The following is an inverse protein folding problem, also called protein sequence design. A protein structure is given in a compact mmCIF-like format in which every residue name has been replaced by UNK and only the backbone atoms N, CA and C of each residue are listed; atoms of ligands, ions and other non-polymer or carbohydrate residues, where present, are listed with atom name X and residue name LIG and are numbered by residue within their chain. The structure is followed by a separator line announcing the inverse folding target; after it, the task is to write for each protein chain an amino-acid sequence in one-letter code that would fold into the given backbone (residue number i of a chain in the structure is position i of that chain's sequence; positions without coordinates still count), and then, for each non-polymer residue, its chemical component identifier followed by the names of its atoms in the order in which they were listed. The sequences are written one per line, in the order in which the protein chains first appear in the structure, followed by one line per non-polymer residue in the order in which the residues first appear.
data_IF_104806018445
#
_entry.id   IF_104806018445
#
_cell.length_a   1.000
_cell.length_b   1.000
_cell.length_c   1.000
_cell.angle_alpha   90.00
_cell.angle_beta   90.00
_cell.angle_gamma   90.00
#
_symmetry.space_group_name_H-M   'P 1'
#
loop_
_entity.id
_entity.type
_entity.pdbx_description
1 polymer ?
#
# COMPACT_ATOMS: atom_id res chain seq x y z
N UNK A 1 25.00 3.96 -11.65
CA UNK A 1 24.07 5.43 -10.94
C UNK A 1 23.37 4.62 -9.79
N UNK A 2 23.53 5.65 -8.87
CA UNK A 2 22.37 5.12 -7.84
C UNK A 2 21.04 5.12 -8.08
N UNK A 3 20.38 4.28 -7.54
CA UNK A 3 19.25 4.12 -8.25
C UNK A 3 17.65 5.14 -7.54
N UNK A 4 18.34 5.86 -7.17
CA UNK A 4 17.45 7.61 -6.29
C UNK A 4 17.09 7.74 -7.67
N UNK A 5 15.95 8.44 -7.71
CA UNK A 5 15.32 9.40 -8.91
C UNK A 5 15.64 10.55 -8.79
N UNK A 6 16.86 11.50 -8.61
CA UNK A 6 16.98 12.84 -7.95
C UNK A 6 17.80 13.32 -9.19
N UNK A 7 17.99 14.86 -8.51
CA UNK A 7 19.13 16.08 -8.95
C UNK A 7 20.21 15.87 -8.23
N UNK A 8 21.36 15.27 -8.83
CA UNK A 8 22.96 15.29 -8.54
C UNK A 8 23.55 16.57 -8.65
N UNK A 9 24.45 17.02 -7.58
CA UNK A 9 25.39 18.03 -7.42
C UNK A 9 26.67 17.67 -7.35
N UNK A 10 27.52 17.76 -8.46
CA UNK A 10 28.58 17.53 -7.88
C UNK A 10 28.97 19.07 -7.67
N UNK A 11 30.27 19.33 -6.49
CA UNK A 11 31.29 20.38 -6.79
C UNK A 11 32.24 19.90 -6.71
N UNK A 12 33.02 20.75 -7.23
CA UNK A 12 34.51 20.32 -7.11
C UNK A 12 35.39 21.87 -6.82
N UNK A 13 36.68 21.95 -5.54
CA UNK A 13 37.18 22.78 -5.53
C UNK A 13 38.59 22.81 -5.76
N UNK A 14 39.18 23.48 -6.23
CA UNK A 14 40.54 23.40 -6.69
C UNK A 14 41.60 24.48 -5.84
N UNK A 15 42.34 24.31 -5.49
CA UNK A 15 43.63 25.30 -4.85
C UNK A 15 44.85 25.31 -5.25
N UNK A 16 45.56 26.41 -5.42
CA UNK A 16 47.04 26.35 -6.10
C UNK A 16 47.89 26.50 -4.70
N UNK A 17 49.04 26.31 -4.36
CA UNK A 17 49.92 26.62 -3.42
C UNK A 17 50.17 28.27 -3.48
N UNK A 18 49.63 29.16 -4.61
CA UNK A 18 49.55 30.79 -4.80
C UNK A 18 48.27 30.99 -4.34
N UNK A 19 46.98 30.37 -3.55
CA UNK A 19 46.07 30.29 -3.02
C UNK A 19 45.19 31.07 -4.39
N UNK A 20 44.79 30.37 -5.44
CA UNK A 20 44.27 30.85 -6.88
C UNK A 20 43.14 29.62 -6.45
N UNK A 21 41.92 29.84 -6.66
CA UNK A 21 40.67 29.05 -6.35
C UNK A 21 40.17 29.20 -7.60
N UNK A 22 39.62 27.74 -7.45
CA UNK A 22 38.70 27.02 -9.09
C UNK A 22 37.51 26.30 -8.09
N UNK A 23 36.88 26.65 -8.98
CA UNK A 23 35.34 25.54 -8.37
C UNK A 23 34.87 25.59 -9.64
N UNK A 24 34.07 24.48 -9.70
CA UNK A 24 33.58 23.50 -10.42
C UNK A 24 31.58 23.53 -10.22
N UNK A 25 30.76 23.42 -10.93
CA UNK A 25 29.55 22.24 -9.90
C UNK A 25 28.95 22.73 -11.32
N UNK A 26 28.52 21.35 -11.70
CA UNK A 26 27.69 20.63 -12.11
C UNK A 26 26.37 19.82 -11.51
N UNK A 27 25.57 19.54 -12.83
CA UNK A 27 24.24 19.18 -11.93
C UNK A 27 23.94 17.94 -13.01
N UNK A 28 23.20 16.67 -12.39
CA UNK A 28 22.82 15.54 -12.78
C UNK A 28 21.64 15.13 -12.76
N UNK A 29 20.60 14.49 -13.66
CA UNK A 29 19.14 14.62 -13.43
C UNK A 29 19.13 12.90 -13.44
N UNK A 30 19.41 12.01 -13.18
CA UNK A 30 18.50 10.39 -12.88
C UNK A 30 17.13 10.87 -13.06
N UNK A 31 16.39 9.74 -14.02
CA UNK A 31 15.37 9.70 -15.05
C UNK A 31 15.12 8.30 -14.82
N UNK A 32 13.69 7.80 -14.99
CA UNK A 32 13.49 6.49 -15.31
C UNK A 32 12.57 6.82 -16.99
N UNK A 33 12.41 6.28 -17.88
CA UNK A 33 11.52 6.68 -19.20
C UNK A 33 10.13 6.32 -18.99
N UNK A 34 10.15 5.00 -17.89
CA UNK A 34 8.59 4.90 -17.22
C UNK A 34 8.89 4.97 -15.83
N UNK A 35 7.67 5.41 -15.60
CA UNK A 35 7.63 5.87 -13.72
C UNK A 35 6.17 5.33 -12.94
N UNK A 36 6.04 4.75 -12.37
CA UNK A 36 4.86 4.32 -11.65
C UNK A 36 4.58 5.53 -10.56
N UNK A 37 3.55 5.68 -10.11
CA UNK A 37 2.89 6.54 -8.70
C UNK A 37 1.76 6.39 -8.26
N UNK A 38 2.01 5.18 -7.49
CA UNK A 38 0.40 4.67 -6.91
C UNK A 38 -0.13 6.14 -6.02
N UNK A 39 -1.27 5.80 -5.77
CA UNK A 39 -1.92 6.63 -4.54
C UNK A 39 -2.14 5.55 -3.40
N UNK A 40 -1.35 5.10 -2.74
CA UNK A 40 -1.82 4.57 -1.03
C UNK A 40 -2.54 5.40 -0.60
N UNK A 41 -3.28 4.86 0.05
CA UNK A 41 -3.81 5.26 1.07
C UNK A 41 -2.95 4.53 2.62
N UNK A 42 -3.63 5.37 4.03
CA UNK A 42 -2.21 5.47 4.76
C UNK A 42 -2.63 4.29 5.65
N UNK A 43 -4.13 3.76 5.93
CA UNK A 43 -4.79 2.46 6.24
C UNK A 43 -6.07 2.46 5.53
N UNK A 44 -6.47 1.36 5.15
CA UNK A 44 -7.95 0.91 5.16
C UNK A 44 -8.81 -0.07 6.64
N UNK A 45 -9.95 0.37 6.23
CA UNK A 45 -11.13 -0.30 7.19
C UNK A 45 -11.47 -1.87 6.51
N UNK A 46 -11.88 -2.79 7.43
CA UNK A 46 -12.57 -3.77 7.38
C UNK A 46 -14.00 -3.53 6.33
N UNK A 47 -14.32 -4.02 5.55
CA UNK A 47 -15.42 -3.74 5.16
C UNK A 47 -15.86 -2.55 3.79
N UNK A 48 -14.68 -1.93 4.09
CA UNK A 48 -14.06 -0.64 2.67
C UNK A 48 -14.54 -0.53 1.15
N UNK A 49 -15.02 0.03 0.34
CA UNK A 49 -14.58 -0.15 -0.70
C UNK A 49 -13.42 1.21 -1.97
N UNK A 50 -12.69 0.17 -2.13
CA UNK A 50 -11.07 1.15 -2.30
C UNK A 50 -11.59 1.36 -4.02
N UNK A 51 -11.20 2.41 -4.51
CA UNK A 51 -11.00 3.14 -5.98
C UNK A 51 -9.28 3.07 -5.95
N UNK A 52 -8.73 2.21 -6.19
CA UNK A 52 -7.17 2.18 -5.97
C UNK A 52 -6.59 3.30 -7.25
N UNK A 53 -6.21 4.31 -7.48
CA UNK A 53 -5.49 4.88 -8.67
C UNK A 53 -4.05 4.96 -8.68
N UNK A 54 -3.32 4.79 -9.64
CA UNK A 54 -2.21 4.82 -10.05
C UNK A 54 -2.07 5.66 -11.29
N UNK A 55 -1.21 6.10 -11.21
CA UNK A 55 -0.56 7.24 -12.05
C UNK A 55 0.75 6.77 -13.08
N UNK A 56 0.97 7.04 -14.07
CA UNK A 56 1.85 6.47 -14.88
C UNK A 56 2.31 7.58 -15.92
N UNK A 57 3.77 7.56 -15.68
CA UNK A 57 4.42 8.85 -16.49
C UNK A 57 5.44 8.13 -17.67
N UNK A 58 5.67 8.06 -18.61
CA UNK A 58 6.39 8.22 -19.87
C UNK A 58 7.01 8.97 -20.02
N UNK A 59 8.14 9.07 -20.00
CA UNK A 59 8.94 10.26 -21.05
C UNK A 59 9.18 9.73 -22.79
N UNK A 60 8.81 8.74 -23.15
CA UNK A 60 9.27 7.69 -24.40
C UNK A 60 7.82 8.30 -24.78
N UNK A 61 7.97 9.75 -26.19
CA UNK A 61 6.88 10.00 -26.75
C UNK A 61 6.53 8.46 -27.88
N UNK A 62 7.45 7.48 -28.07
CA UNK A 62 7.39 6.63 -29.20
C UNK A 62 6.07 5.23 -28.55
N UNK A 63 5.47 5.11 -27.47
CA UNK A 63 5.62 4.26 -26.54
C UNK A 63 3.97 3.65 -27.57
N UNK A 64 3.57 2.66 -27.69
CA UNK A 64 2.51 2.35 -28.77
C UNK A 64 2.12 0.83 -27.83
N UNK A 65 2.37 0.06 -27.14
CA UNK A 65 1.83 -0.61 -25.86
C UNK A 65 1.94 -0.31 -24.84
N UNK A 66 0.84 -0.31 -23.92
CA UNK A 66 1.15 -0.10 -22.28
C UNK A 66 0.41 -0.76 -21.33
N UNK A 67 0.66 -1.24 -20.30
CA UNK A 67 -0.40 -1.88 -19.69
C UNK A 67 0.25 -1.36 -18.35
N UNK A 68 -0.78 -2.03 -17.21
CA UNK A 68 -0.37 -1.83 -15.66
C UNK A 68 -1.01 -3.04 -14.99
N UNK A 69 -0.84 -3.57 -13.54
CA UNK A 69 -1.16 -4.93 -13.38
C UNK A 69 -0.83 -4.35 -11.47
N UNK A 70 -2.19 -4.79 -11.31
CA UNK A 70 -2.52 -4.66 -9.84
C UNK A 70 -2.33 -6.14 -9.18
N UNK A 71 -1.92 -6.37 -8.30
CA UNK A 71 -1.50 -7.50 -7.39
C UNK A 71 -2.25 -7.35 -5.89
N UNK A 72 -3.28 -7.95 -5.68
CA UNK A 72 -3.66 -7.39 -3.75
C UNK A 72 -3.17 -8.69 -2.72
N UNK A 73 -2.01 -8.70 -1.98
CA UNK A 73 -2.13 -9.68 -1.08
C UNK A 73 -2.36 -9.98 0.11
N UNK A 74 -2.96 -10.77 1.32
CA UNK A 74 -3.05 -10.56 2.56
C UNK A 74 -1.02 -10.59 2.80
N UNK A 75 -0.73 -9.63 3.53
CA UNK A 75 0.34 -9.25 3.31
C UNK A 75 0.83 -10.21 5.06
N UNK A 76 0.59 -10.53 5.48
CA UNK A 76 0.58 -11.59 6.38
C UNK A 76 0.98 -13.49 6.24
N UNK A 77 0.18 -13.44 5.10
CA UNK A 77 0.40 -14.64 4.73
C UNK A 77 0.59 -15.13 3.70
N UNK A 78 0.93 -14.27 2.72
CA UNK A 78 0.97 -14.39 1.21
C UNK A 78 -0.31 -14.55 0.08
N UNK A 79 -1.41 -14.94 0.87
CA UNK A 79 -2.19 -15.32 0.31
C UNK A 79 -2.75 -13.72 -0.81
N UNK A 80 -3.13 -14.38 -1.95
CA UNK A 80 -3.93 -13.66 -2.92
C UNK A 80 -4.92 -13.16 -2.46
N UNK A 81 -5.78 -12.15 -1.91
CA UNK A 81 -6.72 -11.51 -1.99
C UNK A 81 -7.64 -11.23 -3.36
N UNK A 82 -7.45 -11.03 -4.54
CA UNK A 82 -8.17 -11.08 -5.98
C UNK A 82 -7.29 -12.58 -6.42
N UNK A 83 -7.72 -13.31 -6.89
CA UNK A 83 -7.95 -14.79 -7.56
C UNK A 83 -7.30 -14.35 -8.87
N UNK A 84 -7.02 -13.10 -9.79
CA UNK A 84 -6.21 -12.74 -10.76
C UNK A 84 -5.81 -11.41 -10.84
N UNK A 85 -4.29 -11.44 -11.39
CA UNK A 85 -3.83 -10.27 -11.38
C UNK A 85 -4.49 -9.29 -12.16
N UNK A 86 -5.15 -8.31 -11.64
CA UNK A 86 -6.02 -7.43 -12.97
C UNK A 86 -4.99 -6.51 -13.89
N UNK A 87 -4.81 -6.38 -14.90
CA UNK A 87 -4.16 -5.57 -15.98
C UNK A 87 -4.73 -4.93 -16.78
N UNK A 88 -4.77 -3.78 -17.10
CA UNK A 88 -5.59 -2.46 -17.85
C UNK A 88 -4.21 -1.93 -18.57
N UNK A 89 -4.57 -1.10 -20.00
CA UNK A 89 -3.96 -0.75 -21.09
C UNK A 89 -4.17 0.43 -20.11
N UNK A 90 -2.86 1.10 -20.84
CA UNK A 90 -2.59 2.81 -20.76
C UNK A 90 -3.21 3.33 -21.83
N UNK A 91 -3.17 4.43 -21.58
CA UNK A 91 -3.33 5.84 -23.13
C UNK A 91 -3.08 6.62 -22.39
N UNK A 92 -1.35 6.86 -22.49
CA UNK A 92 -0.54 8.39 -22.38
C UNK A 92 -1.49 9.64 -23.40
N UNK A 93 -1.94 10.36 -22.53
CA UNK A 93 -2.17 11.53 -22.57
C UNK A 93 -0.63 12.74 -21.88
N UNK A 94 -0.14 13.31 -23.44
CA UNK A 94 0.54 14.45 -22.47
C UNK A 94 1.96 13.27 -21.58
N UNK A 95 1.92 11.90 -22.01
CA UNK A 95 3.12 12.05 -21.13
C UNK A 95 2.37 11.08 -19.65
N UNK A 96 1.65 11.30 -19.75
CA UNK A 96 0.56 10.60 -18.43
C UNK A 96 -0.39 9.20 -18.81
N UNK A 97 -0.73 8.41 -17.83
CA UNK A 97 -1.88 7.63 -18.45
C UNK A 97 -2.16 7.73 -16.60
N UNK A 98 -3.59 7.71 -16.53
CA UNK A 98 -4.43 7.15 -15.06
C UNK A 98 -5.09 5.90 -15.35
N UNK A 99 -4.77 5.10 -14.39
CA UNK A 99 -5.48 3.82 -14.13
C UNK A 99 -6.17 3.46 -12.57
N UNK A 100 -6.75 2.83 -12.68
CA UNK A 100 -7.74 2.67 -11.63
C UNK A 100 -8.56 0.98 -11.38
N UNK A 101 -8.56 0.40 -10.08
CA UNK A 101 -8.73 -0.72 -9.37
C UNK A 101 -9.99 -0.69 -8.35
N UNK A 102 -11.09 -1.28 -8.44
CA UNK A 102 -11.88 -1.09 -7.35
C UNK A 102 -11.33 -2.61 -6.49
N UNK A 103 -11.44 -1.98 -4.98
CA UNK A 103 -11.19 -3.31 -4.05
C UNK A 103 -12.11 -3.43 -2.98
N UNK A 104 -12.54 -4.17 -2.60
CA UNK A 104 -13.38 -4.51 -1.35
C UNK A 104 -12.63 -5.04 -0.47
N UNK A 105 -11.94 -4.30 0.65
CA UNK A 105 -11.23 -4.70 1.76
C UNK A 105 -12.11 -5.80 2.65
N UNK A 106 -11.40 -6.72 2.68
CA UNK A 106 -11.94 -8.31 3.65
C UNK A 106 -11.98 -8.00 4.76
N UNK A 107 -12.86 -8.62 5.49
CA UNK A 107 -12.60 -8.84 7.24
C UNK A 107 -11.47 -9.52 7.51
N UNK A 108 -11.29 -9.21 9.15
CA UNK A 108 -10.49 -10.49 9.54
C UNK A 108 -8.86 -10.48 9.17
N UNK A 109 -8.18 -9.66 8.31
CA UNK A 109 -7.29 -9.13 7.46
C UNK A 109 -6.64 -7.79 8.48
N UNK A 110 -5.42 -8.33 8.96
CA UNK A 110 -4.77 -6.98 9.48
C UNK A 110 -3.67 -5.54 9.06
N UNK A 111 -3.26 -6.52 8.05
CA UNK A 111 -2.64 -5.69 6.66
C UNK A 111 -2.97 -6.09 5.05
N UNK A 112 -2.65 -5.22 3.86
CA UNK A 112 -2.91 -5.84 2.95
C UNK A 112 -1.57 -5.19 2.31
N UNK A 113 -1.19 -5.72 1.65
CA UNK A 113 0.01 -5.94 0.38
C UNK A 113 -0.47 -5.52 -0.66
N UNK A 114 0.27 -4.16 -1.80
CA UNK A 114 0.08 -3.90 -2.82
C UNK A 114 0.99 -3.64 -3.88
N UNK A 115 1.22 -4.96 -4.88
CA UNK A 115 2.08 -4.39 -5.63
C UNK A 115 1.55 -4.08 -7.18
N UNK A 116 2.21 -2.84 -7.46
CA UNK A 116 1.47 -2.05 -8.95
C UNK A 116 2.56 -2.50 -10.28
N UNK A 117 2.73 -3.00 -11.03
CA UNK A 117 3.38 -2.56 -11.94
C UNK A 117 3.25 -2.05 -13.43
N UNK A 118 4.14 -1.72 -14.01
CA UNK A 118 3.52 -1.17 -15.40
C UNK A 118 4.85 -1.38 -16.07
N UNK A 119 4.38 -1.64 -17.62
CA UNK A 119 5.13 -1.85 -18.95
C UNK A 119 5.38 -0.77 -19.79
N UNK A 120 5.50 -0.46 -20.54
CA UNK A 120 5.65 0.54 -22.00
C UNK A 120 6.64 0.00 -23.09
N UNK A 121 5.71 -0.27 -24.08
CA UNK A 121 6.78 -0.93 -25.14
C UNK A 121 6.50 0.30 -26.53
N UNK A 122 8.09 0.63 -26.95
CA UNK A 122 8.50 2.00 -27.96
C UNK A 122 9.33 1.49 -28.67
N UNK A 123 9.38 2.52 -29.92
CA UNK A 123 10.66 2.31 -30.71
C UNK A 123 12.04 3.57 -30.36
N UNK A 124 12.50 2.98 -30.13
CA UNK A 124 13.84 3.68 -29.95
C UNK A 124 14.04 4.84 -31.03
N UNK A 125 15.31 5.18 -31.21
CA UNK A 125 15.85 6.63 -32.84
C UNK A 125 16.04 5.55 -33.43
N UNK A 126 17.03 4.31 -33.18
CA UNK A 126 17.19 2.95 -34.60
C UNK A 126 16.06 2.61 -35.00
N UNK A 127 14.70 2.30 -34.74
CA UNK A 127 13.75 1.48 -35.01
C UNK A 127 13.17 0.39 -33.59
N UNK A 128 14.29 0.78 -33.14
CA UNK A 128 14.41 -0.70 -32.51
C UNK A 128 13.43 -1.03 -31.18
N UNK A 129 12.46 -1.80 -31.40
CA UNK A 129 11.64 -1.96 -30.23
C UNK A 129 12.35 -1.75 -28.89
N UNK A 130 12.16 -1.47 -27.84
CA UNK A 130 12.60 -0.93 -26.31
C UNK A 130 11.38 -1.33 -25.81
N UNK A 131 11.34 -1.74 -24.28
CA UNK A 131 10.25 -2.14 -22.88
C UNK A 131 10.78 -1.62 -22.00
N UNK A 132 9.83 -0.45 -21.36
CA UNK A 132 10.79 -0.06 -19.84
C UNK A 132 9.06 -0.50 -19.05
N UNK A 133 9.87 -1.12 -17.84
CA UNK A 133 9.35 -1.11 -16.56
C UNK A 133 9.29 -0.58 -15.36
N UNK A 134 8.32 -0.32 -14.71
CA UNK A 134 8.52 0.19 -13.08
C UNK A 134 7.93 -0.44 -12.01
N UNK A 135 7.47 -0.42 -10.88
CA UNK A 135 7.21 -1.19 -10.37
C UNK A 135 7.28 -0.69 -8.46
N UNK A 136 5.75 -0.79 -8.14
CA UNK A 136 6.07 -0.21 -6.42
C UNK A 136 5.25 -1.40 -5.81
N UNK A 137 5.51 -1.43 -4.90
CA UNK A 137 4.90 -2.58 -3.00
C UNK A 137 5.09 -1.44 -1.92
N UNK A 138 3.24 -1.79 -1.76
CA UNK A 138 3.62 -1.23 -0.44
C UNK A 138 2.54 -2.27 0.78
N UNK A 139 2.35 -1.93 1.96
CA UNK A 139 1.82 -2.41 2.86
C UNK A 139 1.40 -2.00 3.75
N UNK A 140 0.18 -1.84 3.35
CA UNK A 140 -1.22 -0.68 4.11
C UNK A 140 -1.85 -1.84 5.46
N UNK A 141 -1.94 -0.82 6.47
CA UNK A 141 -2.74 -1.88 7.72
C UNK A 141 -3.87 -1.79 7.36
N UNK A 142 -4.51 -2.72 8.04
CA UNK A 142 -6.58 -2.48 8.13
C UNK A 142 -6.86 -2.70 9.43
N UNK A 143 -8.00 -1.70 9.64
CA UNK A 143 -8.21 -1.21 10.74
C UNK A 143 -9.84 -2.05 11.03
N UNK A 144 -10.10 -2.89 12.15
CA UNK A 144 -11.32 -3.59 12.61
C UNK A 144 -12.03 -2.36 12.38
N UNK A 145 -13.16 -2.66 12.24
CA UNK A 145 -14.69 -1.80 12.58
C UNK A 145 -15.23 -2.29 13.78
N UNK A 146 -14.23 -2.93 14.83
CA UNK A 146 -14.50 -3.35 16.19
C UNK A 146 -14.39 -2.45 17.09
N UNK A 147 -15.15 -2.47 18.25
CA UNK A 147 -14.57 -1.78 19.25
C UNK A 147 -14.53 -2.94 20.28
N UNK A 148 -13.37 -2.85 21.26
CA UNK A 148 -13.81 -4.05 22.53
C UNK A 148 -14.31 -2.59 23.69
N UNK A 149 -15.57 -3.82 23.93
CA UNK A 149 -16.43 -3.53 25.01
C UNK A 149 -16.18 -4.63 26.00
N UNK A 150 -15.52 -3.97 27.49
CA UNK A 150 -15.20 -4.72 28.45
C UNK A 150 -17.05 -4.63 29.15
N UNK A 151 -17.61 -5.68 29.83
CA UNK A 151 -18.65 -5.90 30.48
C UNK A 151 -18.57 -6.21 31.93
N UNK A 152 -18.65 -5.96 32.98
CA UNK A 152 -18.44 -6.90 34.20
C UNK A 152 -19.55 -7.05 35.04
N UNK A 153 -19.72 -8.21 35.41
CA UNK A 153 -21.15 -8.89 36.38
C UNK A 153 -20.51 -8.93 37.99
N UNK A 154 -21.14 -8.22 39.05
CA UNK A 154 -20.52 -8.30 40.44
C UNK A 154 -21.27 -9.85 40.86
N UNK A 155 -20.22 -10.77 41.32
CA UNK A 155 -20.47 -12.29 41.58
C UNK A 155 -20.98 -12.17 43.17
N UNK A 156 -21.57 -11.55 43.63
CA UNK A 156 -21.65 -11.84 45.38
C UNK A 156 -21.83 -13.12 46.20
N UNK A 157 -20.97 -13.61 46.80
CA UNK A 157 -20.79 -15.25 47.10
C UNK A 157 -21.21 -14.56 48.93
N UNK A 158 -22.82 -15.04 49.09
CA UNK A 158 -22.69 -15.17 51.03
C UNK A 158 -22.64 -16.40 51.44
N UNK A 159 -21.96 -16.68 51.87
CA UNK A 159 -22.52 -18.54 52.57
C UNK A 159 -22.14 -19.31 51.85
N UNK A 160 -22.06 -20.73 52.34
CA UNK A 160 -21.63 -22.25 51.51
C UNK A 160 -22.82 -22.56 50.95
N UNK A 161 -22.92 -22.86 49.29
CA UNK A 161 -24.15 -23.26 48.87
C UNK A 161 -23.64 -23.04 47.06
N UNK A 162 -25.00 -23.12 46.37
CA UNK A 162 -24.77 -23.18 45.18
C UNK A 162 -25.34 -21.96 44.45
N UNK A 163 -24.51 -21.07 44.31
CA UNK A 163 -25.06 -19.93 43.30
C UNK A 163 -24.94 -19.97 41.71
N UNK A 164 -26.32 -19.41 41.42
CA UNK A 164 -26.45 -19.11 39.57
C UNK A 164 -26.56 -17.69 39.46
N UNK A 165 -25.54 -17.35 38.15
CA UNK A 165 -25.42 -15.84 38.34
C UNK A 165 -25.82 -15.73 36.60
N UNK A 166 -26.42 -15.43 36.00
CA UNK A 166 -26.96 -14.94 34.94
C UNK A 166 -26.08 -13.54 33.68
N UNK A 167 -25.38 -14.13 33.08
CA UNK A 167 -24.87 -12.45 32.41
C UNK A 167 -25.92 -12.22 31.58
N UNK A 168 -27.16 -11.27 31.47
CA UNK A 168 -28.05 -11.02 30.61
C UNK A 168 -27.58 -10.19 29.85
N UNK A 169 -26.98 -9.21 29.75
CA UNK A 169 -26.02 -8.23 28.59
C UNK A 169 -25.49 -8.89 27.49
N UNK A 170 -24.53 -10.20 27.93
CA UNK A 170 -24.25 -11.15 26.99
C UNK A 170 -25.19 -11.87 26.53
N UNK A 171 -25.72 -12.30 27.26
CA UNK A 171 -27.09 -13.62 26.50
C UNK A 171 -28.16 -13.19 26.16
N UNK A 172 -28.81 -11.72 26.10
CA UNK A 172 -29.28 -11.01 25.52
C UNK A 172 -29.22 -10.73 24.11
N UNK A 173 -27.65 -9.94 23.91
CA UNK A 173 -27.36 -9.22 23.10
C UNK A 173 -27.40 -9.68 21.62
N UNK A 174 -28.00 -9.86 20.64
CA UNK A 174 -28.51 -10.26 19.02
C UNK A 174 -27.49 -9.49 18.37
N UNK A 175 -26.96 -8.85 18.29
CA UNK A 175 -25.61 -8.39 17.25
C UNK A 175 -25.17 -9.15 16.39
N UNK A 176 -25.13 -9.07 15.47
CA UNK A 176 -24.36 -10.21 14.36
C UNK A 176 -22.97 -9.97 14.21
N UNK A 177 -22.60 -8.66 14.71
CA UNK A 177 -20.99 -8.40 14.82
C UNK A 177 -20.16 -8.51 16.30
N UNK A 178 -21.31 -9.11 17.27
CA UNK A 178 -20.50 -9.91 18.20
C UNK A 178 -19.94 -11.07 18.29
N UNK A 179 -18.44 -10.70 19.21
CA UNK A 179 -17.36 -11.34 18.81
C UNK A 179 -16.76 -11.85 20.30
N UNK A 180 -17.08 -12.93 21.03
CA UNK A 180 -16.12 -12.80 22.28
C UNK A 180 -14.78 -12.66 22.04
N UNK A 181 -14.14 -12.16 23.14
CA UNK A 181 -12.96 -11.79 23.28
C UNK A 181 -12.27 -12.27 24.10
N UNK A 182 -12.40 -12.68 25.43
CA UNK A 182 -12.08 -13.70 26.56
C UNK A 182 -13.47 -13.10 27.33
N UNK A 183 -12.88 -13.86 28.63
CA UNK A 183 -13.92 -14.10 29.83
C UNK A 183 -12.92 -14.38 31.11
N UNK A 184 -12.76 -13.43 32.01
CA UNK A 184 -12.07 -13.61 32.95
C UNK A 184 -12.93 -13.83 34.31
N UNK A 185 -12.85 -14.30 35.24
CA UNK A 185 -13.63 -14.80 36.62
C UNK A 185 -12.51 -14.51 37.44
N UNK A 186 -12.41 -13.54 38.36
CA UNK A 186 -11.90 -13.06 39.63
C UNK A 186 -12.10 -13.21 40.80
N UNK A 187 -11.24 -14.02 41.42
CA UNK A 187 -12.00 -14.56 43.44
C UNK A 187 -11.14 -13.52 44.13
N UNK A 188 -11.92 -12.86 44.83
CA UNK A 188 -10.89 -11.99 46.00
C UNK A 188 -11.30 -12.58 47.17
#
# INVERSE_FOLDING_TARGET
APQSLTKWKFMGLATTKDLKIGTITEEMVTRKLLMITPNYPRFLREGDKLVFQVKVNSLDSTVFDAYASLEVQNALTGEALKKKIETRNLNFENGSALVSWEFDVPEGIAAIKFTTKAWATGKNQNGLTTTHSDGEEKTVPVLSNRMLVTEALPLPVRGKGTHTFTFDKLKNNTSSSLRNHSLTLEFT
#
